data_IF_303942634119
#
_entry.id   IF_303942634119
#
_cell.length_a   1.000
_cell.length_b   1.000
_cell.length_c   1.000
_cell.angle_alpha   90.00
_cell.angle_beta   90.00
_cell.angle_gamma   90.00
#
_symmetry.space_group_name_H-M   'P 1'
#
loop_
_entity.id
_entity.type
_entity.pdbx_description
1 polymer ?
#
# COMPACT_ATOMS: atom_id res chain seq x y z
N UNK A 1 22.30 11.54 -16.78
CA UNK A 1 21.98 12.55 -15.05
C UNK A 1 21.61 11.42 -14.20
N UNK A 2 21.83 11.63 -12.76
CA UNK A 2 21.56 10.82 -12.07
C UNK A 2 20.34 11.16 -11.05
N UNK A 3 19.31 11.07 -11.94
CA UNK A 3 17.61 11.10 -11.41
C UNK A 3 17.71 11.20 -9.94
N UNK A 4 18.46 10.39 -9.29
CA UNK A 4 18.15 10.48 -7.42
C UNK A 4 18.42 11.54 -6.84
N UNK A 5 19.71 12.45 -7.76
CA UNK A 5 20.09 13.66 -7.24
C UNK A 5 18.79 14.50 -6.89
N UNK A 6 17.98 14.43 -7.78
CA UNK A 6 17.01 15.33 -7.47
C UNK A 6 15.88 15.40 -6.00
N UNK A 7 16.07 14.15 -5.58
CA UNK A 7 15.86 13.64 -3.72
C UNK A 7 16.38 14.41 -2.88
N UNK A 8 16.53 15.55 -2.44
CA UNK A 8 17.28 15.93 -1.38
C UNK A 8 17.73 15.16 -0.42
N UNK A 9 17.17 14.20 0.28
CA UNK A 9 17.67 12.99 0.93
C UNK A 9 18.41 12.16 0.73
N UNK A 10 18.68 11.88 -1.38
CA UNK A 10 19.70 10.96 -1.32
C UNK A 10 20.88 11.72 -1.69
N UNK A 11 21.95 11.35 -1.12
CA UNK A 11 23.33 11.56 -1.90
C UNK A 11 23.86 10.46 -2.06
N UNK A 12 24.68 10.07 -3.47
CA UNK A 12 25.11 9.41 -4.01
C UNK A 12 26.64 9.63 -4.62
N UNK A 13 26.90 10.85 -3.64
CA UNK A 13 28.03 11.28 -4.25
C UNK A 13 29.32 11.13 -3.19
N UNK A 14 29.01 10.75 -2.08
CA UNK A 14 30.36 10.53 -1.48
C UNK A 14 31.13 9.66 -2.38
N UNK A 15 31.82 10.41 -2.95
CA UNK A 15 32.86 9.28 -3.97
C UNK A 15 33.98 9.27 -3.13
N UNK A 16 34.29 9.65 -1.77
CA UNK A 16 36.09 9.59 -1.11
C UNK A 16 35.68 7.86 -0.17
N UNK A 17 34.26 7.77 0.11
CA UNK A 17 34.06 6.08 1.05
C UNK A 17 33.55 5.29 0.22
N UNK A 18 32.86 5.49 -1.29
CA UNK A 18 32.11 4.53 -1.66
C UNK A 18 30.70 4.33 -1.27
N UNK A 19 30.22 4.91 -0.63
CA UNK A 19 29.09 4.86 0.02
C UNK A 19 27.82 5.98 -0.26
N UNK A 20 27.09 4.98 -0.93
CA UNK A 20 25.77 6.15 -1.29
C UNK A 20 24.59 5.84 -0.16
N UNK A 21 24.42 7.42 0.49
CA UNK A 21 23.26 7.92 1.15
C UNK A 21 21.93 7.53 0.69
N UNK A 22 20.97 6.65 1.03
CA UNK A 22 19.68 7.07 0.57
C UNK A 22 18.73 8.07 1.79
N UNK A 23 19.22 8.08 2.73
CA UNK A 23 18.17 8.65 3.68
C UNK A 23 19.27 9.40 4.32
N UNK A 24 19.65 10.91 3.92
CA UNK A 24 20.04 12.01 4.33
C UNK A 24 19.36 12.81 5.59
N UNK A 25 19.09 12.67 7.10
CA UNK A 25 17.98 13.70 7.51
C UNK A 25 19.07 14.72 8.61
N UNK A 26 18.58 15.90 8.31
CA UNK A 26 19.78 16.73 9.13
C UNK A 26 19.26 16.64 10.85
N UNK A 27 17.35 16.43 10.79
CA UNK A 27 17.28 16.30 12.20
C UNK A 27 16.34 14.72 12.33
N UNK A 28 16.95 13.83 13.06
CA UNK A 28 16.28 12.85 12.90
C UNK A 28 14.97 12.54 13.64
N UNK A 29 14.97 13.53 14.54
CA UNK A 29 13.36 13.61 15.43
C UNK A 29 12.64 14.70 14.79
N UNK A 30 12.98 15.35 13.56
CA UNK A 30 11.54 15.55 13.42
C UNK A 30 10.73 14.99 12.07
N UNK A 31 10.11 15.02 12.56
CA UNK A 31 8.37 14.70 12.01
C UNK A 31 8.04 15.13 10.63
N UNK A 32 7.87 16.24 11.07
CA UNK A 32 7.67 17.01 9.65
C UNK A 32 8.55 16.88 8.69
N UNK A 33 9.56 16.91 9.06
CA UNK A 33 11.08 16.20 7.90
C UNK A 33 10.67 14.99 6.90
N UNK A 34 10.20 13.98 7.89
CA UNK A 34 10.16 13.08 7.12
C UNK A 34 8.69 13.01 6.16
N UNK A 35 7.67 13.64 6.79
CA UNK A 35 6.39 13.97 6.05
C UNK A 35 7.10 15.01 4.61
N UNK A 36 7.45 15.66 4.91
CA UNK A 36 8.29 16.16 3.65
C UNK A 36 8.76 15.75 2.25
N UNK A 37 10.07 14.91 2.94
CA UNK A 37 10.61 13.71 2.16
C UNK A 37 9.78 12.79 1.68
N UNK A 38 8.77 12.32 2.21
CA UNK A 38 7.85 11.38 1.31
C UNK A 38 7.27 12.22 0.55
N UNK A 39 6.79 13.43 0.72
CA UNK A 39 6.30 13.86 -0.23
C UNK A 39 6.73 14.29 -1.60
N UNK A 40 7.96 14.38 -1.72
CA UNK A 40 9.42 14.63 -2.69
C UNK A 40 9.25 13.55 -2.99
N UNK A 41 9.14 12.34 -2.43
CA UNK A 41 9.34 10.87 -3.05
C UNK A 41 8.37 10.29 -3.85
N UNK A 42 7.11 10.73 -3.64
CA UNK A 42 5.87 10.79 -4.62
C UNK A 42 6.23 11.67 -5.42
N UNK A 43 6.28 12.98 -5.82
CA UNK A 43 6.58 13.36 -6.38
C UNK A 43 7.77 13.33 -7.72
N UNK A 44 8.65 12.31 -7.03
CA UNK A 44 9.97 12.26 -7.80
C UNK A 44 9.14 10.93 -8.38
N UNK A 45 8.64 9.57 -8.09
CA UNK A 45 8.00 8.40 -8.35
C UNK A 45 6.69 9.19 -9.92
N UNK A 46 5.58 10.28 -9.38
CA UNK A 46 5.27 10.58 -10.63
C UNK A 46 5.76 11.16 -11.69
N UNK A 47 7.12 12.05 -11.55
CA UNK A 47 7.72 12.61 -12.59
C UNK A 47 8.77 11.72 -13.28
N UNK A 48 9.16 10.10 -12.46
CA UNK A 48 9.85 9.52 -13.48
C UNK A 48 8.87 8.09 -13.21
N UNK A 49 8.10 7.72 -13.65
CA UNK A 49 7.73 5.97 -13.55
C UNK A 49 8.26 4.84 -13.74
N UNK A 50 9.26 5.34 -14.34
CA UNK A 50 10.19 3.92 -14.72
C UNK A 50 11.24 3.83 -13.01
N UNK A 51 10.98 4.75 -12.27
CA UNK A 51 12.06 4.59 -11.37
C UNK A 51 11.07 3.80 -10.05
N UNK A 52 10.01 3.73 -10.62
CA UNK A 52 8.82 3.23 -9.36
C UNK A 52 9.41 1.49 -9.55
N UNK A 53 10.18 1.09 -10.43
CA UNK A 53 10.74 -0.17 -10.04
C UNK A 53 11.98 -0.29 -10.11
N UNK A 54 12.77 0.31 -9.11
CA UNK A 54 14.16 0.74 -9.26
C UNK A 54 15.15 0.54 -7.87
N UNK A 55 13.75 0.17 -6.89
CA UNK A 55 13.77 -0.37 -5.57
C UNK A 55 14.48 0.59 -4.75
N UNK A 56 14.45 1.98 -5.14
CA UNK A 56 14.79 3.21 -4.26
C UNK A 56 14.10 3.01 -2.87
N UNK A 57 12.62 3.14 -2.85
CA UNK A 57 12.63 2.64 -1.04
C UNK A 57 12.90 1.86 -0.64
N UNK A 58 13.10 0.73 -1.29
CA UNK A 58 14.07 -0.34 -0.39
C UNK A 58 15.40 0.02 -0.18
N UNK A 59 16.04 0.72 -1.29
CA UNK A 59 17.41 1.20 -0.62
C UNK A 59 17.07 2.39 0.78
N UNK A 60 16.51 3.64 0.75
CA UNK A 60 16.04 3.83 1.26
C UNK A 60 15.48 3.55 2.75
N UNK A 61 15.39 2.00 3.18
CA UNK A 61 14.72 1.77 4.13
C UNK A 61 16.04 0.95 4.88
N UNK A 62 16.84 0.55 3.99
CA UNK A 62 17.78 0.07 3.95
C UNK A 62 19.24 0.73 5.00
N UNK A 63 19.20 1.50 4.11
CA UNK A 63 20.04 2.52 4.83
C UNK A 63 19.59 3.67 5.94
N UNK A 64 18.78 3.68 6.19
CA UNK A 64 18.04 4.05 7.78
C UNK A 64 18.16 2.77 8.46
N UNK A 65 18.02 1.67 8.39
CA UNK A 65 18.33 0.34 9.34
C UNK A 65 19.62 0.41 9.60
N UNK A 66 20.47 0.52 8.49
CA UNK A 66 22.23 0.24 8.74
C UNK A 66 22.53 1.41 9.45
N UNK A 67 22.24 3.05 9.16
CA UNK A 67 22.03 4.15 10.15
C UNK A 67 21.39 4.05 11.61
N UNK A 68 20.73 3.14 12.27
CA UNK A 68 19.87 3.27 13.19
C UNK A 68 18.30 4.14 13.04
N UNK A 69 18.62 4.99 12.03
CA UNK A 69 17.79 5.73 11.84
C UNK A 69 15.89 5.40 11.82
N UNK A 70 16.39 3.96 11.23
CA UNK A 70 14.43 3.12 11.21
C UNK A 70 13.47 3.63 12.22
N UNK A 71 14.28 3.58 13.62
CA UNK A 71 13.16 4.41 14.49
C UNK A 71 13.05 5.42 15.18
N UNK A 72 13.33 6.23 13.94
CA UNK A 72 13.64 7.47 14.21
C UNK A 72 11.97 8.75 14.36
N UNK A 73 11.76 9.66 14.48
CA UNK A 73 10.41 10.34 13.84
C UNK A 73 10.67 10.95 12.53
N UNK A 74 11.60 10.80 11.98
CA UNK A 74 11.83 11.59 10.60
C UNK A 74 11.60 9.91 9.85
N UNK A 75 11.67 8.79 10.23
CA UNK A 75 11.58 8.17 9.08
C UNK A 75 9.99 7.12 9.85
N UNK A 76 9.58 7.25 10.89
CA UNK A 76 7.97 7.60 10.97
C UNK A 76 7.08 8.37 10.31
N UNK A 77 7.53 10.17 10.18
CA UNK A 77 7.17 10.42 9.62
C UNK A 77 6.91 10.42 8.01
N UNK A 78 8.29 9.49 7.34
CA UNK A 78 8.03 9.09 6.10
C UNK A 78 7.24 8.29 5.91
N UNK A 79 7.41 7.19 6.43
CA UNK A 79 6.42 6.02 6.19
C UNK A 79 5.23 6.34 5.91
N UNK A 80 4.38 6.85 7.31
CA UNK A 80 3.07 7.26 7.70
C UNK A 80 2.60 7.93 6.79
N UNK A 81 3.38 9.27 6.11
CA UNK A 81 3.14 9.89 4.95
C UNK A 81 2.80 8.80 3.83
N UNK A 82 3.84 8.27 3.57
CA UNK A 82 3.49 7.26 2.45
C UNK A 82 2.60 6.06 2.44
N UNK A 83 1.87 5.46 3.12
CA UNK A 83 1.47 4.30 3.48
C UNK A 83 -0.20 5.28 3.00
N UNK A 84 -0.14 6.93 3.55
CA UNK A 84 -1.22 7.88 3.49
C UNK A 84 -1.66 8.16 2.15
N UNK A 85 -0.44 8.31 1.60
CA UNK A 85 -0.73 8.89 0.12
C UNK A 85 -0.79 7.84 -0.92
N UNK A 86 0.28 6.43 -0.84
CA UNK A 86 0.18 5.18 -1.43
C UNK A 86 -1.62 4.27 -1.22
N UNK A 87 -2.35 4.77 0.41
CA UNK A 87 -3.92 4.35 0.27
C UNK A 87 -4.47 4.64 -0.67
N UNK A 88 -4.91 3.90 -1.53
CA UNK A 88 -5.98 4.98 -2.26
C UNK A 88 -7.10 5.56 -1.73
N UNK A 89 -7.01 6.93 -2.06
CA UNK A 89 -7.53 8.33 -1.68
C UNK A 89 -9.10 7.58 -1.93
N UNK A 90 -10.27 7.25 -1.36
CA UNK A 90 -11.64 6.54 -1.96
C UNK A 90 -11.61 8.59 -2.48
N UNK A 91 -11.67 8.31 -4.02
CA UNK A 91 -12.04 9.47 -5.27
C UNK A 91 -13.41 9.77 -5.14
N UNK A 92 -13.39 11.35 -3.81
CA UNK A 92 -14.40 11.54 -4.20
C UNK A 92 -14.96 11.95 -5.87
N UNK A 93 -15.49 11.69 -6.59
CA UNK A 93 -16.71 11.55 -7.68
C UNK A 93 -15.89 12.76 -8.12
N UNK A 94 -14.73 12.34 -9.44
CA UNK A 94 -14.84 12.61 -10.31
C UNK A 94 -15.63 11.71 -11.68
N UNK A 95 -16.93 12.13 -12.13
CA UNK A 95 -17.98 12.21 -13.11
C UNK A 95 -17.01 12.04 -14.45
N UNK A 96 -16.74 10.37 -14.29
CA UNK A 96 -16.20 9.64 -15.56
C UNK A 96 -17.35 8.54 -15.65
N UNK A 97 -18.33 9.07 -16.73
CA UNK A 97 -18.95 7.70 -17.72
C UNK A 97 -18.31 6.23 -17.15
N UNK A 98 -18.44 5.77 -15.97
CA UNK A 98 -18.06 4.58 -16.17
C UNK A 98 -18.82 3.71 -17.21
N UNK A 99 -18.34 3.76 -17.95
CA UNK A 99 -18.50 2.23 -19.22
C UNK A 99 -19.09 1.10 -17.85
N UNK A 100 -20.26 0.62 -18.27
CA UNK A 100 -21.33 -0.50 -17.74
C UNK A 100 -19.86 -2.02 -17.90
N UNK A 101 -18.75 -1.95 -17.77
CA UNK A 101 -18.09 -2.88 -17.09
C UNK A 101 -18.43 -3.39 -16.19
N UNK A 102 -18.36 -5.07 -16.15
CA UNK A 102 -18.46 -5.75 -15.10
C UNK A 102 -17.89 -6.17 -14.15
N UNK A 103 -17.22 -4.80 -13.61
CA UNK A 103 -15.91 -4.58 -12.18
C UNK A 103 -16.00 -5.81 -11.31
N UNK A 104 -15.12 -6.45 -11.73
CA UNK A 104 -14.18 -7.38 -10.84
C UNK A 104 -14.12 -6.80 -9.31
N UNK A 105 -14.88 -7.53 -8.21
CA UNK A 105 -14.90 -7.47 -6.82
C UNK A 105 -13.97 -8.10 -6.21
N UNK A 106 -12.51 -7.34 -7.08
CA UNK A 106 -11.41 -7.78 -6.22
C UNK A 106 -11.85 -7.01 -4.59
N UNK A 107 -10.69 -7.71 -3.82
CA UNK A 107 -9.99 -7.32 -2.07
C UNK A 107 -10.14 -5.84 -2.26
N UNK A 108 -9.10 -5.58 -3.14
CA UNK A 108 -9.05 -3.35 -3.48
C UNK A 108 -10.81 -2.80 -3.46
N UNK A 109 -11.17 -2.95 -4.36
CA UNK A 109 -12.50 -2.83 -4.60
C UNK A 109 -13.54 -2.72 -3.56
N UNK A 110 -13.38 -4.10 -2.79
CA UNK A 110 -14.30 -4.31 -1.65
C UNK A 110 -13.88 -3.56 -0.30
N UNK A 111 -12.51 -3.28 -0.28
CA UNK A 111 -12.47 -2.89 1.04
C UNK A 111 -12.21 -1.29 0.48
N UNK A 112 -12.09 -0.53 -0.69
CA UNK A 112 -12.91 0.68 -0.59
C UNK A 112 -14.30 1.12 -0.89
N UNK A 113 -15.09 -0.07 -0.74
CA UNK A 113 -16.53 0.70 -0.59
C UNK A 113 -16.86 0.42 0.73
N UNK A 114 -16.20 -0.46 1.33
CA UNK A 114 -16.07 -0.67 2.88
C UNK A 114 -15.53 0.74 3.98
N UNK A 115 -14.86 1.60 3.25
CA UNK A 115 -14.02 2.08 3.65
C UNK A 115 -12.80 1.59 4.60
N UNK A 116 -12.34 0.75 4.43
CA UNK A 116 -11.32 -0.17 5.21
C UNK A 116 -10.39 -0.05 4.17
N UNK A 117 -8.82 -0.12 4.69
CA UNK A 117 -8.02 -1.25 4.15
C UNK A 117 -7.79 -2.58 3.32
N UNK A 118 -7.22 -2.81 2.47
CA UNK A 118 -7.43 -4.04 1.85
C UNK A 118 -7.05 -5.28 3.05
N UNK A 119 -5.78 -4.95 3.88
CA UNK A 119 -5.46 -5.87 5.10
C UNK A 119 -6.68 -6.25 6.01
N UNK A 120 -7.59 -5.11 6.59
CA UNK A 120 -8.56 -4.99 7.06
C UNK A 120 -9.54 -6.09 6.84
N UNK A 121 -9.71 -5.92 5.53
CA UNK A 121 -10.61 -6.91 5.14
C UNK A 121 -9.87 -8.15 4.55
N UNK A 122 -9.03 -8.48 4.46
CA UNK A 122 -8.72 -9.99 4.16
C UNK A 122 -8.17 -10.27 6.07
N UNK A 123 -7.68 -9.91 6.89
CA UNK A 123 -8.07 -9.99 8.56
C UNK A 123 -9.49 -10.95 8.73
N UNK A 124 -10.43 -9.86 8.45
CA UNK A 124 -11.80 -10.14 8.40
C UNK A 124 -12.32 -11.33 7.83
N UNK A 125 -11.64 -11.20 6.53
CA UNK A 125 -11.96 -12.52 5.64
C UNK A 125 -11.32 -14.07 6.45
N UNK A 126 -10.12 -13.89 6.81
CA UNK A 126 -9.60 -15.07 7.58
C UNK A 126 -10.84 -14.97 8.66
N UNK A 127 -10.50 -14.75 9.88
CA UNK A 127 -11.44 -14.91 10.97
C UNK A 127 -12.96 -15.01 10.65
N UNK A 128 -13.51 -15.00 9.52
CA UNK A 128 -14.85 -15.62 9.12
C UNK A 128 -14.64 -17.07 8.10
N UNK A 129 -12.98 -17.48 8.48
CA UNK A 129 -13.11 -19.04 7.80
C UNK A 129 -13.41 -19.10 6.42
N UNK A 130 -13.10 -17.50 5.68
CA UNK A 130 -13.31 -17.70 4.09
C UNK A 130 -11.67 -17.95 3.41
N UNK A 131 -10.91 -17.54 4.02
CA UNK A 131 -9.53 -17.34 3.29
C UNK A 131 -8.58 -18.21 4.48
N UNK A 132 -7.59 -18.66 4.28
CA UNK A 132 -6.57 -18.70 4.83
C UNK A 132 -5.62 -18.14 5.76
N UNK A 133 -5.55 -18.14 7.06
CA UNK A 133 -4.94 -17.11 7.77
C UNK A 133 -2.94 -16.31 7.39
N UNK A 134 -3.11 -17.55 6.62
CA UNK A 134 -1.53 -17.71 6.30
C UNK A 134 -0.67 -17.97 5.03
N UNK A 135 -2.00 -18.20 4.56
CA UNK A 135 -1.42 -18.85 2.67
C UNK A 135 -2.24 -17.29 1.71
N UNK A 136 -3.55 -16.70 2.32
CA UNK A 136 -4.33 -15.44 2.04
C UNK A 136 -4.97 -16.36 0.83
N UNK A 137 -4.91 -17.49 1.04
CA UNK A 137 -5.91 -18.56 -0.05
C UNK A 137 -7.14 -18.57 0.06
N UNK A 138 -8.48 -18.57 -0.81
CA UNK A 138 -9.58 -19.06 -0.48
C UNK A 138 -9.55 -20.78 0.06
N UNK A 139 -10.39 -20.73 1.55
CA UNK A 139 -10.70 -21.96 1.79
C UNK A 139 -12.25 -22.65 0.83
N UNK A 140 -11.83 -24.17 0.41
CA UNK A 140 -12.85 -24.83 -0.08
C UNK A 140 -14.24 -24.25 0.46
N UNK A 141 -14.95 -24.43 1.33
CA UNK A 141 -15.81 -24.06 1.91
C UNK A 141 -16.58 -22.59 1.56
N UNK A 142 -15.64 -21.58 1.12
CA UNK A 142 -15.71 -20.28 0.99
C UNK A 142 -15.96 -20.34 -0.70
N UNK A 143 -15.42 -21.35 -1.08
CA UNK A 143 -15.63 -21.74 -2.68
C UNK A 143 -16.88 -21.89 -3.45
N UNK A 144 -17.19 -23.25 -2.07
CA UNK A 144 -18.48 -24.18 -2.48
C UNK A 144 -19.56 -23.56 -2.17
N UNK A 145 -19.75 -22.47 -0.61
CA UNK A 145 -20.82 -21.39 -0.50
C UNK A 145 -20.81 -20.33 -1.28
N UNK A 146 -20.08 -20.66 -2.46
CA UNK A 146 -20.24 -19.40 -3.39
C UNK A 146 -19.82 -18.06 -3.38
N UNK A 147 -19.46 -17.80 -1.98
CA UNK A 147 -19.04 -16.67 -1.63
C UNK A 147 -17.64 -15.95 -2.42
N UNK A 148 -16.39 -17.19 -2.82
CA UNK A 148 -15.41 -16.44 -3.08
C UNK A 148 -15.50 -17.44 -4.52
N UNK A 149 -14.91 -16.78 -5.34
CA UNK A 149 -13.90 -17.49 -6.43
C UNK A 149 -12.46 -17.83 -7.10
N UNK A 150 -12.39 -18.40 -7.56
CA UNK A 150 -10.65 -18.66 -8.18
C UNK A 150 -10.53 -17.63 -9.09
N UNK A 151 -9.48 -16.55 -9.25
CA UNK A 151 -9.24 -15.68 -10.47
C UNK A 151 -8.03 -15.40 -10.90
N UNK A 152 -7.46 -15.73 -11.80
CA UNK A 152 -6.30 -15.38 -12.19
C UNK A 152 -6.07 -13.56 -12.62
N UNK A 153 -6.90 -13.10 -12.49
CA UNK A 153 -7.58 -11.46 -12.94
C UNK A 153 -7.39 -10.94 -11.20
N UNK A 154 -7.08 -11.14 -10.55
CA UNK A 154 -7.25 -10.76 -9.37
C UNK A 154 -5.68 -10.93 -8.29
N UNK A 155 -5.07 -10.01 -7.88
CA UNK A 155 -3.78 -10.12 -7.26
C UNK A 155 -3.87 -11.02 -6.50
N UNK A 156 -4.55 -11.12 -5.75
CA UNK A 156 -4.59 -12.27 -4.51
C UNK A 156 -5.45 -13.86 -5.28
N UNK A 157 -5.54 -13.96 -6.79
CA UNK A 157 -5.94 -15.06 -7.09
C UNK A 157 -7.74 -15.81 -7.05
N UNK A 158 -8.67 -14.81 -6.27
CA UNK A 158 -9.27 -14.94 -6.31
C UNK A 158 -10.26 -13.42 -6.06
N UNK A 159 -11.54 -13.66 -6.24
CA UNK A 159 -12.69 -12.28 -6.19
C UNK A 159 -13.73 -12.86 -5.23
N UNK A 160 -14.63 -11.84 -4.30
CA UNK A 160 -15.50 -11.78 -3.89
C UNK A 160 -16.75 -12.06 -5.05
N UNK A 161 -17.69 -12.55 -4.77
CA UNK A 161 -18.71 -12.87 -5.23
C UNK A 161 -19.60 -11.72 -4.74
N UNK A 162 -20.96 -11.90 -5.73
CA UNK A 162 -22.31 -10.69 -5.75
C UNK A 162 -22.49 -11.75 -3.94
N UNK A 163 -22.77 -12.73 -3.47
CA UNK A 163 -23.15 -13.08 -2.60
C UNK A 163 -22.65 -12.84 -1.07
N UNK A 164 -21.02 -12.81 -1.64
CA UNK A 164 -20.35 -13.01 -0.44
C UNK A 164 -19.81 -11.12 -0.23
N UNK A 165 -19.73 -10.17 -1.15
CA UNK A 165 -20.02 -8.86 -1.06
C UNK A 165 -21.30 -8.79 0.08
N UNK A 166 -22.66 -9.19 -0.72
CA UNK A 166 -23.74 -8.78 0.58
C UNK A 166 -23.77 -9.49 2.27
N UNK A 167 -22.99 -10.58 2.00
CA UNK A 167 -23.22 -10.95 3.08
C UNK A 167 -21.58 -10.25 4.19
N UNK A 168 -20.44 -9.57 3.62
CA UNK A 168 -19.32 -8.90 4.05
C UNK A 168 -20.39 -7.49 4.70
N UNK A 169 -20.81 -7.08 3.65
CA UNK A 169 -21.44 -5.75 4.39
C UNK A 169 -22.14 -6.20 5.20
N UNK A 170 -23.27 -7.08 5.20
CA UNK A 170 -24.08 -7.33 6.47
C UNK A 170 -23.58 -7.41 7.87
N UNK A 171 -22.33 -8.49 7.75
CA UNK A 171 -21.40 -8.54 8.92
C UNK A 171 -20.62 -7.48 9.53
N UNK A 172 -20.23 -6.57 8.18
CA UNK A 172 -19.03 -5.49 8.64
C UNK A 172 -20.28 -4.20 9.60
N UNK A 173 -21.74 -4.06 9.14
CA UNK A 173 -22.50 -3.10 10.00
C UNK A 173 -22.98 -3.62 11.00
N UNK A 174 -23.12 -4.80 11.77
CA UNK A 174 -23.40 -5.23 12.92
C UNK A 174 -22.46 -5.29 13.78
N UNK A 175 -21.15 -5.20 13.11
CA UNK A 175 -19.74 -5.13 14.15
C UNK A 175 -19.62 -3.46 14.36
N UNK A 176 -20.06 -2.71 13.68
CA UNK A 176 -20.27 -1.37 13.90
C UNK A 176 -21.03 -0.38 14.20
N UNK A 177 -22.19 -1.48 15.08
CA UNK A 177 -23.45 -1.11 15.73
C UNK A 177 -23.28 -1.32 17.31
#
# INVERSE_FOLDING_TARGET
>A
MNYLAELPFVDIFDTKNNNAFFWRVNNPLDYKHGVKSAKEFVEFIEKYPFMNNSNVLYRIACDMGESGLIKSESARGFFNTLDTLLTPKIAESSNVSAIKSRQLRTINNIANKLGITSLKLLNFLALTDWVDNATVEPKDGAIENGVLRKSTRSPFGFVITRKGENLLTKKYQLLNK
#
